data_IF_429054470148
#
_entry.id   IF_429054470148
#
_cell.length_a   1.000
_cell.length_b   1.000
_cell.length_c   1.000
_cell.angle_alpha   90.00
_cell.angle_beta   90.00
_cell.angle_gamma   90.00
#
_symmetry.space_group_name_H-M   'P 1'
#
loop_
_entity.id
_entity.type
_entity.pdbx_description
1 polymer ?
#
# COMPACT_ATOMS: atom_id res chain seq x y z
N UNK A 1 36.59 51.54 -47.90
CA UNK A 1 37.45 50.41 -46.38
C UNK A 1 36.44 51.44 -45.35
N UNK A 2 35.63 51.03 -44.48
CA UNK A 2 35.10 50.94 -43.32
C UNK A 2 35.60 50.72 -42.59
N UNK A 3 36.07 51.10 -41.40
CA UNK A 3 37.11 50.86 -39.54
C UNK A 3 35.56 50.69 -38.72
N UNK A 4 35.44 48.87 -38.68
CA UNK A 4 34.50 49.10 -37.36
C UNK A 4 35.01 48.92 -35.92
N UNK A 5 34.42 50.19 -35.53
CA UNK A 5 34.79 49.75 -33.70
C UNK A 5 34.28 49.29 -33.39
N UNK A 6 35.21 48.22 -32.39
CA UNK A 6 34.64 47.22 -31.33
C UNK A 6 34.16 47.86 -29.95
N UNK A 7 32.98 47.93 -29.84
CA UNK A 7 32.39 48.61 -28.41
C UNK A 7 33.15 47.37 -27.35
N UNK A 8 33.32 47.80 -26.22
CA UNK A 8 34.19 46.95 -25.28
C UNK A 8 32.76 46.89 -24.35
N UNK A 9 32.62 45.68 -24.08
CA UNK A 9 31.71 44.84 -22.70
C UNK A 9 31.91 45.32 -21.53
N UNK A 10 31.04 46.38 -20.59
CA UNK A 10 31.29 46.63 -19.42
C UNK A 10 30.73 45.74 -17.91
N UNK A 11 30.76 44.43 -18.60
CA UNK A 11 30.53 43.45 -17.76
C UNK A 11 31.20 43.03 -16.87
N UNK A 12 32.39 42.43 -17.41
CA UNK A 12 33.71 42.23 -16.33
C UNK A 12 34.24 43.51 -15.04
N UNK A 13 34.17 44.54 -16.04
CA UNK A 13 34.62 45.95 -14.72
C UNK A 13 33.83 45.83 -13.80
N UNK A 14 32.74 45.90 -13.87
CA UNK A 14 31.73 45.90 -12.58
C UNK A 14 31.91 44.97 -11.21
N UNK A 15 31.96 44.32 -12.19
CA UNK A 15 32.27 42.45 -10.86
C UNK A 15 33.66 43.14 -10.58
N UNK A 16 34.50 43.03 -11.01
CA UNK A 16 36.00 43.51 -10.20
C UNK A 16 35.91 44.69 -9.53
N UNK A 17 35.05 45.11 -9.39
CA UNK A 17 34.99 46.55 -8.59
C UNK A 17 33.96 46.08 -7.20
N UNK A 18 33.52 45.42 -7.89
CA UNK A 18 32.32 44.94 -6.63
C UNK A 18 33.03 43.67 -5.44
N UNK A 19 34.42 42.73 -5.96
CA UNK A 19 34.71 42.16 -5.29
C UNK A 19 36.16 42.92 -4.57
N UNK A 20 36.58 44.19 -5.30
CA UNK A 20 37.47 44.96 -4.56
C UNK A 20 36.73 45.61 -3.31
N UNK A 21 35.43 46.24 -3.13
CA UNK A 21 34.87 46.63 -2.31
C UNK A 21 34.33 45.84 -0.93
N UNK A 22 34.03 44.45 -1.46
CA UNK A 22 34.01 43.61 -0.25
C UNK A 22 34.67 43.18 0.23
N UNK A 23 35.86 43.20 -0.46
CA UNK A 23 37.70 42.91 0.32
C UNK A 23 38.06 43.67 1.15
N UNK A 24 37.75 45.44 1.03
CA UNK A 24 38.15 46.10 1.30
C UNK A 24 37.26 46.60 2.92
N UNK A 25 35.64 46.16 2.58
CA UNK A 25 34.72 46.40 3.98
C UNK A 25 35.14 45.48 5.01
N UNK A 26 35.79 43.76 4.55
CA UNK A 26 36.34 42.85 5.65
C UNK A 26 38.13 43.32 6.41
N UNK A 27 38.45 44.18 5.27
CA UNK A 27 39.58 44.56 6.13
C UNK A 27 39.76 45.66 7.27
N UNK A 28 38.30 46.45 7.31
CA UNK A 28 38.45 47.88 8.22
C UNK A 28 37.24 46.82 9.11
N UNK A 29 37.13 46.30 9.23
CA UNK A 29 36.16 45.57 10.53
C UNK A 29 36.62 44.74 11.32
N UNK A 30 37.99 43.58 11.12
CA UNK A 30 38.76 42.76 11.91
C UNK A 30 39.51 43.05 13.21
N UNK A 31 40.02 44.64 12.76
CA UNK A 31 41.31 45.17 13.69
C UNK A 31 40.60 45.30 15.10
N UNK A 32 39.49 45.11 15.39
CA UNK A 32 38.66 46.35 16.93
C UNK A 32 38.42 45.38 17.96
N UNK A 33 38.94 43.75 18.26
CA UNK A 33 38.76 42.43 18.84
C UNK A 33 39.81 42.28 19.49
N UNK A 34 40.93 42.92 19.53
CA UNK A 34 41.86 42.15 20.34
C UNK A 34 42.57 43.19 20.88
N UNK A 35 42.47 43.65 22.03
CA UNK A 35 43.25 43.54 23.03
C UNK A 35 42.68 44.20 24.40
N UNK A 36 42.72 42.87 25.36
CA UNK A 36 43.37 43.24 26.88
C UNK A 36 43.46 41.95 27.89
N UNK A 37 44.81 41.93 27.94
CA UNK A 37 45.03 40.63 29.09
C UNK A 37 45.03 41.60 30.40
N UNK A 38 44.22 40.53 31.22
CA UNK A 38 43.81 40.42 32.44
C UNK A 38 44.35 38.70 32.84
N UNK A 39 45.49 38.62 33.73
CA UNK A 39 46.42 37.46 34.23
C UNK A 39 45.23 37.17 35.68
N UNK A 40 44.25 36.39 35.77
CA UNK A 40 44.04 35.43 37.05
C UNK A 40 43.91 34.19 37.07
N UNK A 41 45.05 33.32 37.51
CA UNK A 41 45.18 32.22 37.57
C UNK A 41 43.63 31.32 38.48
N UNK A 42 43.13 30.69 37.73
CA UNK A 42 42.24 29.82 38.55
C UNK A 42 42.10 28.68 37.40
N UNK A 43 42.20 27.50 38.70
CA UNK A 43 42.36 25.96 38.00
C UNK A 43 41.22 25.74 36.96
N UNK A 44 41.62 24.94 36.45
CA UNK A 44 40.75 24.02 34.95
C UNK A 44 40.63 22.80 35.61
N UNK A 45 39.49 23.10 36.49
CA UNK A 45 38.67 21.54 36.38
C UNK A 45 37.81 21.60 34.83
N UNK A 46 38.58 20.99 33.67
CA UNK A 46 37.83 20.60 32.91
C UNK A 46 36.11 19.71 33.00
N UNK A 47 35.42 20.44 33.11
CA UNK A 47 34.11 19.78 32.94
C UNK A 47 33.91 19.21 31.05
N UNK A 48 34.11 17.73 30.75
CA UNK A 48 33.71 17.18 30.01
C UNK A 48 32.11 17.42 29.79
N UNK A 49 32.24 17.90 28.85
CA UNK A 49 30.02 18.26 28.66
C UNK A 49 30.38 17.06 27.89
N UNK A 50 30.04 16.01 28.39
CA UNK A 50 29.07 14.94 27.82
C UNK A 50 28.07 15.12 26.60
N UNK A 51 28.33 15.35 25.67
CA UNK A 51 27.14 15.39 24.71
C UNK A 51 26.08 14.15 25.01
N UNK A 52 25.06 14.64 25.53
CA UNK A 52 23.69 13.53 25.75
C UNK A 52 23.77 13.73 24.52
N UNK A 53 23.90 11.74 23.72
CA UNK A 53 23.03 11.05 22.82
C UNK A 53 21.90 11.00 23.33
N UNK A 54 21.28 12.33 21.90
CA UNK A 54 19.82 12.47 21.85
C UNK A 54 19.39 10.86 21.70
N UNK A 55 18.60 10.22 22.67
CA UNK A 55 17.78 9.50 22.45
C UNK A 55 16.99 9.32 21.32
N UNK A 56 17.05 8.07 20.36
CA UNK A 56 16.89 8.01 19.29
C UNK A 56 15.37 8.15 19.31
N UNK A 57 14.72 9.12 18.10
CA UNK A 57 13.10 9.41 18.16
C UNK A 57 12.34 8.32 17.72
N UNK A 58 11.47 7.70 18.51
CA UNK A 58 10.59 6.63 17.95
C UNK A 58 9.45 6.68 16.97
N UNK A 59 9.79 6.66 16.06
CA UNK A 59 8.51 7.09 14.83
C UNK A 59 7.60 6.13 14.93
N UNK A 60 6.17 6.45 14.40
CA UNK A 60 5.35 5.94 14.67
C UNK A 60 4.00 6.31 13.12
N UNK A 61 3.78 5.17 12.52
CA UNK A 61 2.98 5.34 11.36
C UNK A 61 1.25 4.55 11.54
N UNK A 62 0.02 4.52 11.26
CA UNK A 62 -0.55 3.66 11.26
C UNK A 62 -1.00 2.74 9.90
N UNK A 63 -1.66 1.66 10.08
CA UNK A 63 -2.02 0.96 8.45
C UNK A 63 -3.03 0.42 8.84
N UNK A 64 -3.99 0.50 8.02
CA UNK A 64 -5.23 -0.49 7.45
C UNK A 64 -5.42 -1.33 6.84
N UNK A 65 -5.90 -2.62 6.65
CA UNK A 65 -6.25 -3.51 5.32
C UNK A 65 -7.16 -3.95 5.05
N UNK A 66 -7.83 -4.24 3.82
CA UNK A 66 -8.89 -4.85 3.60
C UNK A 66 -8.37 -6.06 2.72
N UNK A 67 -9.17 -6.94 2.28
CA UNK A 67 -8.80 -7.51 1.35
C UNK A 67 -9.40 -7.10 -0.45
N UNK A 68 -9.86 -7.90 -0.78
CA UNK A 68 -10.45 -8.41 -2.23
C UNK A 68 -11.78 -7.43 -2.76
N UNK A 69 -11.68 -6.27 -3.47
CA UNK A 69 -12.51 -5.74 -3.97
C UNK A 69 -12.65 -6.19 -5.26
N UNK A 70 -14.03 -7.03 -5.63
CA UNK A 70 -14.35 -8.05 -6.71
C UNK A 70 -15.79 -7.74 -6.93
N UNK A 71 -15.82 -7.17 -8.04
CA UNK A 71 -17.20 -6.38 -8.47
C UNK A 71 -17.66 -7.27 -9.86
N UNK A 72 -18.30 -8.13 -9.17
CA UNK A 72 -19.77 -9.19 -9.68
C UNK A 72 -20.41 -8.49 -10.36
N UNK A 73 -21.06 -9.29 -11.48
CA UNK A 73 -22.15 -8.54 -11.91
C UNK A 73 -23.62 -7.79 -11.01
N UNK A 74 -23.90 -8.64 -10.10
CA UNK A 74 -24.99 -8.42 -9.29
C UNK A 74 -24.25 -7.01 -8.78
N UNK A 75 -23.21 -7.05 -8.03
CA UNK A 75 -22.57 -6.05 -7.31
C UNK A 75 -22.90 -4.48 -8.00
N UNK A 76 -22.01 -4.72 -9.09
CA UNK A 76 -22.56 -3.10 -10.11
C UNK A 76 -24.19 -2.98 -10.76
N UNK A 77 -24.58 -4.33 -10.31
CA UNK A 77 -26.03 -4.28 -10.84
C UNK A 77 -27.09 -3.54 -9.82
N UNK A 78 -26.64 -4.11 -8.87
CA UNK A 78 -27.34 -3.15 -7.42
C UNK A 78 -26.76 -1.67 -7.39
N UNK A 79 -25.44 -1.22 -7.53
CA UNK A 79 -24.98 -0.14 -7.86
C UNK A 79 -25.43 0.84 -8.64
N UNK A 80 -25.67 0.24 -9.77
CA UNK A 80 -26.55 1.03 -10.68
C UNK A 80 -27.24 2.09 -10.52
N UNK A 81 -27.27 3.46 -11.62
CA UNK A 81 -28.07 4.14 -11.31
C UNK A 81 -28.70 4.93 -12.66
N UNK A 82 -29.09 4.30 -13.46
CA UNK A 82 -29.05 4.16 -14.96
C UNK A 82 -28.58 5.18 -15.70
N UNK A 83 -28.68 5.04 -16.79
CA UNK A 83 -27.30 5.68 -18.14
C UNK A 83 -25.93 5.55 -17.39
N UNK A 84 -25.61 4.53 -17.58
CA UNK A 84 -24.32 3.75 -17.06
C UNK A 84 -23.32 4.80 -16.21
N UNK A 85 -23.96 5.02 -15.06
CA UNK A 85 -23.34 5.30 -14.13
C UNK A 85 -23.67 4.77 -12.93
N UNK A 86 -22.74 4.41 -11.54
CA UNK A 86 -23.27 3.77 -10.39
C UNK A 86 -23.01 4.20 -9.65
N UNK A 87 -22.95 4.01 -8.10
CA UNK A 87 -22.72 4.34 -6.62
C UNK A 87 -22.83 3.20 -6.17
N UNK A 88 -21.31 3.12 -5.15
CA UNK A 88 -21.56 2.11 -4.59
C UNK A 88 -21.03 2.43 -2.98
N UNK A 89 -21.60 3.78 -2.85
CA UNK A 89 -20.98 4.57 -1.19
C UNK A 89 -21.72 4.18 0.08
N UNK A 90 -23.47 3.74 -0.44
CA UNK A 90 -23.88 3.05 0.48
C UNK A 90 -23.45 1.61 1.08
N UNK A 91 -22.52 1.29 0.17
CA UNK A 91 -22.45 -0.68 0.07
C UNK A 91 -21.37 -0.70 1.24
N UNK A 92 -20.57 0.28 1.09
CA UNK A 92 -19.40 0.67 2.02
C UNK A 92 -19.07 1.45 3.12
N UNK A 93 -19.93 1.89 3.08
CA UNK A 93 -20.07 3.31 4.25
C UNK A 93 -19.94 3.06 5.79
N UNK A 94 -20.67 1.68 6.16
CA UNK A 94 -20.75 0.78 7.84
C UNK A 94 -19.00 1.26 7.90
N UNK A 95 -18.24 1.02 7.07
CA UNK A 95 -16.57 1.01 7.29
C UNK A 95 -15.48 2.24 7.69
N UNK A 96 -16.05 3.57 6.93
CA UNK A 96 -15.58 4.77 7.59
C UNK A 96 -15.18 4.92 8.71
N UNK A 97 -15.99 4.66 10.34
CA UNK A 97 -15.61 4.85 11.25
C UNK A 97 -14.25 3.96 11.75
N UNK A 98 -14.66 2.46 11.38
CA UNK A 98 -13.44 1.68 11.60
C UNK A 98 -12.11 2.26 10.99
N UNK A 99 -11.93 2.20 9.89
CA UNK A 99 -10.72 3.13 8.55
C UNK A 99 -10.32 4.65 9.52
N UNK A 100 -11.03 5.61 9.52
CA UNK A 100 -10.43 6.73 9.21
C UNK A 100 -9.73 6.98 10.42
N UNK A 101 -9.48 6.46 11.28
CA UNK A 101 -8.24 6.78 12.26
C UNK A 101 -6.77 6.46 12.06
N UNK A 102 -7.08 5.82 11.12
CA UNK A 102 -5.21 5.04 10.46
C UNK A 102 -4.85 6.11 9.48
N UNK A 103 -3.62 6.21 9.36
CA UNK A 103 -3.17 6.97 7.85
C UNK A 103 -2.90 6.51 6.76
N UNK A 104 -2.68 5.46 6.69
CA UNK A 104 -2.42 4.37 5.49
C UNK A 104 -4.03 3.43 5.76
N UNK A 105 -4.58 3.03 4.28
CA UNK A 105 -5.58 2.59 4.17
C UNK A 105 -5.77 1.84 2.86
N UNK A 106 -5.26 0.55 2.95
CA UNK A 106 -5.10 -0.54 2.19
C UNK A 106 -6.29 -1.34 1.61
N UNK A 107 -6.28 -1.72 0.32
CA UNK A 107 -7.39 -2.46 -0.52
C UNK A 107 -6.51 -3.59 -1.95
N UNK A 108 -6.81 -4.37 -2.03
CA UNK A 108 -6.95 -5.06 -3.38
C UNK A 108 -7.51 -5.04 -4.60
N UNK A 109 -7.86 -4.27 -5.39
CA UNK A 109 -8.30 -3.88 -6.23
C UNK A 109 -8.25 -5.00 -7.30
N UNK A 110 -9.33 -6.20 -6.97
CA UNK A 110 -9.04 -7.52 -8.03
C UNK A 110 -9.86 -7.13 -9.62
N UNK A 111 -11.12 -7.20 -9.36
CA UNK A 111 -11.59 -6.65 -10.55
C UNK A 111 -10.85 -5.61 -11.34
N UNK A 112 -10.54 -5.16 -12.42
CA UNK A 112 -9.93 -4.09 -12.94
C UNK A 112 -10.58 -3.40 -13.41
N UNK A 113 -10.52 -2.03 -13.22
CA UNK A 113 -10.87 -0.84 -13.72
C UNK A 113 -10.44 -0.12 -15.25
N UNK A 114 -11.11 -0.88 -16.19
CA UNK A 114 -9.81 -0.71 -17.47
C UNK A 114 -10.72 0.23 -18.23
N UNK A 115 -11.70 0.98 -17.71
CA UNK A 115 -12.80 2.16 -18.23
C UNK A 115 -14.14 1.35 -18.82
N UNK A 116 -14.72 2.64 -18.61
CA UNK A 116 -15.87 2.00 -19.90
C UNK A 116 -16.51 1.98 -20.74
N UNK A 117 -15.28 2.31 -22.24
CA UNK A 117 -15.35 2.39 -23.02
C UNK A 117 -14.80 0.66 -23.41
N UNK A 118 -14.40 -0.21 -22.31
CA UNK A 118 -14.07 -1.08 -22.95
C UNK A 118 -15.08 -1.84 -22.53
N UNK A 119 -16.31 -1.62 -22.04
CA UNK A 119 -17.42 -2.25 -21.68
C UNK A 119 -17.29 -3.05 -20.08
N UNK A 120 -18.39 -2.49 -18.91
CA UNK A 120 -18.29 -3.15 -18.35
C UNK A 120 -18.91 -4.63 -18.25
N UNK A 121 -18.19 -5.30 -17.59
CA UNK A 121 -18.10 -6.69 -17.14
C UNK A 121 -17.97 -7.31 -15.92
N UNK A 122 -18.50 -8.82 -15.84
CA UNK A 122 -18.22 -9.42 -14.62
C UNK A 122 -17.62 -10.97 -14.79
N UNK A 123 -17.31 -11.33 -14.03
CA UNK A 123 -16.50 -13.06 -14.01
C UNK A 123 -17.23 -14.07 -15.79
N UNK A 124 -16.22 -14.35 -16.07
CA UNK A 124 -15.26 -14.54 -15.93
C UNK A 124 -13.85 -13.08 -16.47
N UNK A 125 -14.33 -12.09 -17.57
CA UNK A 125 -13.70 -11.35 -17.56
C UNK A 125 -14.10 -9.78 -17.07
N UNK A 126 -13.53 -9.48 -15.80
CA UNK A 126 -13.90 -8.07 -15.08
C UNK A 126 -13.75 -6.66 -15.89
N UNK A 127 -14.40 -6.20 -16.09
CA UNK A 127 -13.73 -4.78 -16.06
C UNK A 127 -15.04 -3.91 -15.41
N UNK A 128 -14.73 -3.08 -13.72
CA UNK A 128 -15.54 -2.29 -12.87
C UNK A 128 -15.94 -0.97 -13.26
N UNK A 129 -17.12 -0.62 -13.32
CA UNK A 129 -16.74 0.92 -13.11
C UNK A 129 -15.96 1.52 -12.73
N UNK A 130 -15.74 2.82 -12.96
CA UNK A 130 -14.79 4.19 -12.20
C UNK A 130 -15.32 4.19 -10.69
N UNK A 131 -16.67 4.17 -10.67
CA UNK A 131 -17.06 4.66 -9.49
C UNK A 131 -17.03 4.35 -8.26
N UNK A 132 -16.39 2.92 -8.53
CA UNK A 132 -16.10 2.10 -7.37
C UNK A 132 -14.78 2.73 -6.46
N UNK A 133 -13.62 2.54 -7.34
CA UNK A 133 -12.34 3.02 -7.41
C UNK A 133 -12.82 4.78 -6.44
N UNK A 134 -13.53 5.42 -7.34
CA UNK A 134 -13.95 6.69 -6.61
C UNK A 134 -14.74 6.76 -5.41
N UNK A 135 -15.83 5.58 -5.00
CA UNK A 135 -16.15 5.42 -3.77
C UNK A 135 -14.87 4.76 -2.28
N UNK A 136 -14.22 4.25 -3.02
CA UNK A 136 -13.29 3.56 -2.16
C UNK A 136 -12.15 4.84 -1.96
N UNK A 137 -11.93 5.70 -2.87
CA UNK A 137 -10.94 7.08 -2.66
C UNK A 137 -11.62 7.84 -1.55
N UNK A 138 -13.19 8.33 -1.72
CA UNK A 138 -14.24 9.21 -0.86
C UNK A 138 -14.30 8.78 0.54
N UNK A 139 -13.94 7.37 0.53
CA UNK A 139 -14.37 6.50 1.76
C UNK A 139 -12.89 6.83 2.88
N UNK A 140 -11.70 6.87 2.27
CA UNK A 140 -10.60 7.53 2.95
C UNK A 140 -9.27 6.62 2.06
N UNK A 141 -9.45 5.28 1.41
CA UNK A 141 -8.43 4.98 1.12
C UNK A 141 -7.58 5.08 0.12
N UNK A 142 -6.45 5.23 0.44
CA UNK A 142 -5.05 6.10 0.12
C UNK A 142 -3.67 4.84 -0.62
N UNK A 143 -4.04 4.14 -0.50
CA UNK A 143 -3.09 2.84 -0.99
C UNK A 143 -4.22 1.39 -1.80
N UNK A 144 -3.52 1.40 -3.02
CA UNK A 144 -4.18 0.13 -3.68
C UNK A 144 -3.31 -1.08 -4.65
N UNK A 145 -3.54 -1.98 -4.49
CA UNK A 145 -3.02 -2.63 -5.31
C UNK A 145 -3.50 -3.73 -6.63
N UNK A 146 -2.53 -3.92 -7.70
CA UNK A 146 -3.51 -3.90 -8.89
C UNK A 146 -3.19 -5.04 -9.42
N UNK A 147 -2.16 -6.06 -9.05
CA UNK A 147 -1.54 -7.30 -9.09
C UNK A 147 -1.60 -7.92 -9.00
N UNK A 148 -3.06 -8.98 -9.73
CA UNK A 148 -3.59 -10.41 -9.38
C UNK A 148 -4.08 -11.30 -10.55
N UNK A 149 -4.84 -12.04 -10.34
CA UNK A 149 -5.37 -12.64 -11.41
C UNK A 149 -6.24 -12.19 -12.57
N UNK A 150 -6.64 -11.09 -11.74
CA UNK A 150 -7.93 -10.61 -13.03
C UNK A 150 -6.96 -9.08 -13.69
N UNK A 151 -5.81 -8.58 -13.77
CA UNK A 151 -5.53 -7.70 -13.80
C UNK A 151 -4.97 -7.66 -15.92
N UNK A 152 -5.35 -8.98 -16.18
CA UNK A 152 -4.97 -9.08 -17.51
C UNK A 152 -6.56 -8.87 -18.48
N UNK A 153 -7.87 -9.26 -17.77
CA UNK A 153 -8.99 -8.75 -18.27
C UNK A 153 -9.56 -8.36 -19.51
N UNK A 154 -8.97 -7.16 -19.37
CA UNK A 154 -8.79 -6.16 -20.66
C UNK A 154 -7.99 -5.91 -21.49
N UNK A 155 -6.53 -7.00 -21.18
CA UNK A 155 -5.31 -6.83 -22.07
C UNK A 155 -4.89 -5.49 -21.84
N UNK A 156 -3.79 -5.10 -22.61
CA UNK A 156 -2.90 -4.18 -22.01
C UNK A 156 -4.11 -2.72 -22.03
N UNK A 157 -4.82 -2.56 -22.52
CA UNK A 157 -5.27 -1.50 -22.72
C UNK A 157 -6.00 -1.17 -21.24
N UNK A 158 -6.77 -2.59 -20.89
CA UNK A 158 -7.78 -2.21 -19.42
C UNK A 158 -5.98 -1.66 -18.75
N UNK A 159 -5.13 -2.30 -18.65
CA UNK A 159 -3.68 -2.09 -17.45
C UNK A 159 -3.52 -0.25 -17.64
N UNK A 160 -3.32 -0.06 -18.79
CA UNK A 160 -2.91 1.37 -18.87
C UNK A 160 -4.21 2.49 -18.46
N UNK A 161 -5.42 2.09 -18.86
CA UNK A 161 -6.26 2.91 -18.13
C UNK A 161 -6.18 2.49 -16.42
N UNK A 162 -6.06 1.61 -16.03
CA UNK A 162 -5.81 1.36 -14.76
C UNK A 162 -4.93 2.25 -13.81
N UNK A 163 -3.74 2.15 -14.62
CA UNK A 163 -2.77 3.07 -14.52
C UNK A 163 -2.92 4.86 -14.40
N UNK A 164 -3.46 5.20 -15.28
CA UNK A 164 -3.71 6.38 -15.48
C UNK A 164 -4.94 7.05 -14.67
N UNK A 165 -6.03 6.10 -14.40
CA UNK A 165 -7.32 6.26 -13.52
C UNK A 165 -6.16 6.50 -11.85
N UNK A 166 -5.45 5.37 -11.43
CA UNK A 166 -5.23 5.44 -10.25
C UNK A 166 -4.22 6.81 -9.56
N UNK A 167 -3.14 7.06 -10.84
CA UNK A 167 -2.08 8.18 -10.84
C UNK A 167 -3.10 9.62 -10.92
N UNK A 168 -4.16 9.80 -11.91
CA UNK A 168 -5.18 10.76 -11.14
C UNK A 168 -5.51 10.89 -9.79
N UNK A 169 -6.05 10.06 -9.21
CA UNK A 169 -6.88 9.61 -8.33
C UNK A 169 -5.47 9.96 -6.89
N UNK A 170 -4.49 10.47 -7.22
CA UNK A 170 -2.97 10.94 -6.69
C UNK A 170 -3.15 9.71 -5.01
N UNK A 171 -3.47 8.78 -5.21
CA UNK A 171 -3.01 7.79 -4.13
C UNK A 171 -1.83 6.44 -4.44
N UNK A 172 -1.12 6.53 -3.09
CA UNK A 172 -0.30 4.70 -3.42
C UNK A 172 -0.50 3.69 -4.42
N UNK A 173 0.05 3.37 -5.28
CA UNK A 173 -0.23 2.24 -6.18
C UNK A 173 0.90 1.61 -7.12
N UNK A 174 0.48 0.35 -6.71
CA UNK A 174 1.64 -0.72 -7.05
C UNK A 174 1.05 -1.93 -7.96
N UNK A 175 1.89 -2.58 -8.82
CA UNK A 175 1.43 -4.13 -9.30
C UNK A 175 1.53 -3.74 -10.92
N UNK A 176 0.95 -2.57 -11.22
CA UNK A 176 0.45 -2.94 -12.63
C UNK A 176 1.47 -1.40 -13.44
N UNK A 177 1.92 -1.60 -14.83
CA UNK A 177 2.46 -0.26 -15.07
C UNK A 177 2.60 -0.05 -16.40
N UNK A 178 2.82 1.11 -17.09
CA UNK A 178 2.73 1.63 -18.69
C UNK A 178 3.79 1.16 -19.21
N UNK A 179 5.27 1.08 -18.81
CA UNK A 179 6.21 1.41 -19.62
C UNK A 179 7.51 0.41 -18.50
N UNK A 180 8.43 -0.09 -18.99
CA UNK A 180 9.35 -0.99 -18.72
C UNK A 180 9.78 -0.09 -17.66
N UNK A 181 10.11 1.05 -17.91
CA UNK A 181 10.97 2.54 -17.08
C UNK A 181 9.99 2.86 -15.94
N UNK A 182 9.00 2.53 -16.21
CA UNK A 182 8.07 3.28 -14.97
C UNK A 182 8.22 1.96 -13.96
N UNK A 183 8.43 0.43 -14.60
CA UNK A 183 7.99 -0.65 -13.75
C UNK A 183 9.26 -0.54 -12.87
N UNK A 184 10.61 -0.37 -13.42
CA UNK A 184 12.25 -0.26 -12.68
C UNK A 184 12.24 1.22 -12.01
N UNK A 185 11.52 1.85 -11.48
CA UNK A 185 10.97 3.07 -10.82
C UNK A 185 11.10 3.09 -9.09
N UNK A 186 12.22 2.45 -8.44
CA UNK A 186 12.20 2.68 -7.11
C UNK A 186 10.96 3.74 -6.62
N UNK A 187 10.06 3.20 -5.89
CA UNK A 187 9.02 4.28 -5.33
C UNK A 187 9.43 4.59 -3.72
N UNK A 188 9.55 5.53 -2.99
CA UNK A 188 9.81 5.66 -1.56
C UNK A 188 8.69 6.55 -1.28
N UNK A 189 7.77 6.43 -0.16
CA UNK A 189 7.06 7.36 0.01
C UNK A 189 7.29 7.64 1.85
N UNK A 190 6.24 8.75 1.65
CA UNK A 190 7.04 8.79 3.67
C UNK A 190 5.58 9.41 4.15
N UNK A 191 5.38 8.74 5.56
CA UNK A 191 4.25 9.09 6.56
C UNK A 191 4.94 8.88 8.15
N UNK A 192 4.77 10.21 8.61
CA UNK A 192 5.19 10.65 9.95
C UNK A 192 6.73 10.29 10.23
N UNK A 193 7.22 10.51 8.75
CA UNK A 193 8.82 10.82 9.17
C UNK A 193 9.23 9.23 9.04
N UNK A 194 8.17 7.94 8.65
CA UNK A 194 8.63 6.98 8.09
C UNK A 194 8.81 6.99 6.76
N UNK A 195 9.99 6.25 6.10
CA UNK A 195 9.96 6.16 4.96
C UNK A 195 9.71 4.50 3.97
N UNK A 196 8.94 4.36 3.52
CA UNK A 196 8.05 3.41 3.09
C UNK A 196 7.96 2.86 1.77
N UNK A 197 8.50 1.48 1.26
CA UNK A 197 7.90 0.85 0.05
C UNK A 197 6.82 -0.29 -0.03
N UNK A 198 6.58 0.21 -1.35
CA UNK A 198 5.24 -0.69 -1.54
C UNK A 198 5.81 -1.33 -2.88
N UNK A 199 5.53 -2.76 -2.83
CA UNK A 199 5.72 -4.15 -3.92
C UNK A 199 4.40 -4.39 -4.08
N UNK A 200 4.06 -4.72 -5.06
CA UNK A 200 2.55 -5.80 -5.19
C UNK A 200 2.72 -6.91 -6.41
N UNK A 201 2.90 -7.85 -6.51
CA UNK A 201 3.06 -9.18 -7.01
C UNK A 201 1.86 -9.87 -7.27
N UNK A 202 1.79 -11.05 -8.04
CA UNK A 202 0.74 -12.39 -8.41
C UNK A 202 1.53 -13.64 -8.80
N UNK A 203 1.24 -14.69 -8.22
CA UNK A 203 1.42 -16.00 -8.78
C UNK A 203 0.50 -16.24 -9.93
N UNK A 204 -0.53 -15.87 -9.88
CA UNK A 204 -1.53 -16.42 -10.75
C UNK A 204 -2.21 -14.95 -11.74
N UNK A 205 -2.62 -15.54 -13.06
CA UNK A 205 -2.94 -14.67 -14.05
C UNK A 205 -4.12 -14.98 -14.71
N UNK A 206 -4.80 -16.13 -14.57
CA UNK A 206 -5.94 -17.45 -14.85
C UNK A 206 -5.21 -17.31 -16.55
N UNK A 207 -4.14 -17.80 -16.71
CA UNK A 207 -3.12 -18.10 -17.85
C UNK A 207 -3.71 -17.07 -18.96
N UNK A 208 -3.68 -16.21 -18.66
CA UNK A 208 -3.66 -14.90 -19.83
C UNK A 208 -1.86 -14.31 -19.14
N UNK A 209 -1.37 -13.75 -20.48
CA UNK A 209 0.12 -13.61 -20.47
C UNK A 209 0.40 -11.48 -20.72
N UNK A 210 1.41 -11.41 -20.89
CA UNK A 210 1.53 -10.11 -21.10
C UNK A 210 2.05 -10.51 -22.69
N UNK A 211 1.80 -9.17 -23.67
CA UNK A 211 2.38 -9.61 -25.22
C UNK A 211 4.14 -9.51 -24.83
N UNK A 212 4.46 -9.94 -25.51
CA UNK A 212 5.91 -10.75 -25.90
C UNK A 212 6.67 -9.13 -25.69
N UNK A 213 7.77 -9.09 -24.65
CA UNK A 213 8.03 -7.33 -24.14
C UNK A 213 7.74 -6.64 -23.70
N UNK A 214 6.79 -7.04 -23.30
CA UNK A 214 5.58 -6.35 -22.42
C UNK A 214 5.30 -6.78 -21.12
N UNK A 215 6.46 -7.63 -20.42
CA UNK A 215 6.48 -8.01 -19.39
C UNK A 215 5.92 -7.46 -17.89
N UNK A 216 6.07 -5.90 -18.27
CA UNK A 216 7.10 -5.02 -17.37
C UNK A 216 4.97 -4.61 -16.77
N UNK A 217 4.22 -4.93 -17.56
CA UNK A 217 2.52 -4.25 -17.34
C UNK A 217 2.47 -4.95 -16.06
N UNK A 218 2.61 -6.19 -15.81
CA UNK A 218 1.92 -6.45 -14.38
C UNK A 218 3.54 -7.60 -13.91
N UNK A 219 3.18 -7.46 -12.29
CA UNK A 219 4.31 -7.71 -11.38
C UNK A 219 3.90 -9.43 -11.53
N UNK A 220 4.66 -9.69 -12.11
CA UNK A 220 4.35 -11.57 -11.83
C UNK A 220 5.09 -11.98 -10.85
N UNK A 221 4.65 -12.78 -9.99
CA UNK A 221 6.06 -13.13 -9.18
C UNK A 221 7.32 -13.65 -9.62
N UNK A 222 8.35 -13.72 -9.51
CA UNK A 222 9.51 -14.69 -9.45
C UNK A 222 10.39 -13.82 -8.22
N UNK A 223 11.40 -14.78 -7.39
CA UNK A 223 12.33 -14.94 -6.44
C UNK A 223 13.40 -13.28 -7.02
N UNK A 224 14.03 -13.42 -8.38
CA UNK A 224 14.84 -12.39 -8.89
C UNK A 224 14.39 -11.17 -9.03
N UNK A 225 13.16 -11.46 -9.12
CA UNK A 225 12.38 -9.90 -9.43
C UNK A 225 11.83 -9.34 -7.92
N UNK A 226 11.31 -10.25 -7.15
CA UNK A 226 10.92 -9.56 -5.87
C UNK A 226 12.43 -9.01 -5.36
N UNK A 227 13.70 -10.31 -5.55
CA UNK A 227 15.20 -9.39 -4.72
C UNK A 227 15.15 -8.03 -5.16
N UNK A 228 15.45 -7.99 -6.45
CA UNK A 228 15.77 -7.00 -7.30
C UNK A 228 15.52 -5.48 -6.79
N UNK A 229 13.87 -5.73 -6.62
CA UNK A 229 12.79 -4.81 -6.11
C UNK A 229 13.25 -4.37 -4.54
N UNK A 230 13.33 -5.69 -3.94
CA UNK A 230 13.30 -5.22 -2.40
C UNK A 230 15.06 -4.40 -2.28
N UNK A 231 16.16 -4.61 -3.29
CA UNK A 231 17.23 -4.23 -3.20
C UNK A 231 17.50 -2.98 -3.56
N UNK A 232 16.50 -2.61 -3.91
CA UNK A 232 16.29 -1.16 -4.57
C UNK A 232 15.99 -0.41 -3.53
N UNK A 233 14.67 -0.72 -2.73
CA UNK A 233 13.72 0.35 -2.12
C UNK A 233 15.23 0.32 -0.72
N UNK A 234 15.63 -0.85 -0.49
CA UNK A 234 16.84 -0.75 0.93
C UNK A 234 18.05 0.19 0.20
N UNK A 235 18.16 0.44 -0.70
CA UNK A 235 19.24 1.39 -1.59
C UNK A 235 18.87 2.58 -1.47
N UNK A 236 17.18 2.72 -1.21
CA UNK A 236 17.11 4.21 -0.90
C UNK A 236 16.73 4.10 0.58
N UNK A 237 17.18 3.41 1.39
CA UNK A 237 17.18 3.69 2.82
C UNK A 237 15.80 4.48 3.16
N UNK A 238 14.95 3.03 2.65
CA UNK A 238 13.52 2.95 3.22
C UNK A 238 13.55 2.40 4.51
N UNK A 239 12.51 2.51 5.87
CA UNK A 239 12.67 2.20 7.13
C UNK A 239 11.59 0.96 6.99
N UNK A 240 10.72 0.74 6.26
CA UNK A 240 9.55 -0.14 6.60
C UNK A 240 9.31 -0.64 4.75
N UNK A 241 9.38 -1.79 4.68
CA UNK A 241 9.09 -2.57 3.08
C UNK A 241 8.03 -3.31 3.68
N UNK A 242 6.75 -3.14 2.51
CA UNK A 242 5.57 -3.58 2.33
C UNK A 242 5.58 -4.20 1.14
N UNK A 243 4.60 -5.84 1.21
CA UNK A 243 4.75 -6.27 0.18
C UNK A 243 3.48 -6.58 -0.14
N UNK A 244 2.28 -6.44 -1.15
CA UNK A 244 0.90 -7.22 -1.14
C UNK A 244 1.49 -8.35 -1.96
N UNK A 245 1.23 -9.47 -1.81
CA UNK A 245 0.59 -10.88 -2.69
C UNK A 245 -0.97 -11.26 -2.98
N UNK A 246 -1.22 -11.76 -4.28
CA UNK A 246 -1.79 -12.22 -4.94
C UNK A 246 -1.51 -13.50 -4.95
N UNK A 247 -1.83 -14.54 -4.27
CA UNK A 247 -1.18 -15.88 -4.07
C UNK A 247 -2.16 -16.60 -3.33
N UNK A 248 -1.59 -18.17 -3.65
CA UNK A 248 -2.03 -19.24 -2.65
C UNK A 248 -3.48 -20.06 -3.77
N UNK A 249 -4.26 -20.74 -3.39
CA UNK A 249 -5.19 -21.67 -3.34
C UNK A 249 -6.77 -20.56 -3.14
N UNK A 250 -7.76 -20.55 -4.12
CA UNK A 250 -9.01 -20.49 -4.04
C UNK A 250 -9.42 -21.31 -3.36
N UNK A 251 -10.46 -20.62 -1.72
CA UNK A 251 -11.44 -21.20 -0.53
C UNK A 251 -10.45 -22.51 0.31
N UNK A 252 -9.30 -22.49 0.33
CA UNK A 252 -8.46 -22.98 1.01
C UNK A 252 -7.77 -22.36 2.19
N UNK A 253 -8.65 -22.51 3.43
CA UNK A 253 -8.16 -21.88 4.74
C UNK A 253 -6.31 -22.25 5.02
N UNK A 254 -6.00 -23.23 5.01
CA UNK A 254 -4.79 -23.25 5.51
C UNK A 254 -3.42 -22.80 4.59
N UNK A 255 -2.75 -22.29 4.66
CA UNK A 255 -1.77 -21.43 3.30
C UNK A 255 -1.04 -22.47 3.03
N UNK A 256 -1.14 -22.79 1.37
CA UNK A 256 -0.45 -23.74 0.56
C UNK A 256 0.88 -23.36 0.40
N UNK A 257 1.93 -24.48 0.23
CA UNK A 257 3.53 -24.28 0.61
C UNK A 257 3.94 -23.17 -0.61
N UNK A 258 3.27 -23.37 -1.40
CA UNK A 258 3.71 -21.63 -2.33
C UNK A 258 3.92 -20.45 -1.39
N UNK A 259 3.01 -19.90 -0.69
CA UNK A 259 2.59 -19.12 0.01
C UNK A 259 3.53 -18.97 1.10
N UNK A 260 3.81 -20.20 1.98
CA UNK A 260 4.62 -20.26 2.58
C UNK A 260 5.62 -20.26 2.60
N UNK A 261 6.83 -20.86 1.14
CA UNK A 261 7.89 -20.67 0.70
C UNK A 261 8.12 -19.20 0.27
N UNK A 262 7.28 -18.23 -0.04
CA UNK A 262 7.32 -16.91 -0.72
C UNK A 262 8.04 -16.32 0.50
N UNK A 263 6.68 -16.24 1.15
CA UNK A 263 6.78 -15.62 2.92
C UNK A 263 8.15 -15.90 3.57
N UNK A 264 8.39 -17.03 3.53
CA UNK A 264 10.00 -17.03 3.89
C UNK A 264 11.12 -16.53 3.25
N UNK A 265 11.00 -16.55 2.06
CA UNK A 265 11.67 -15.96 1.21
C UNK A 265 11.55 -14.48 1.05
N UNK A 266 10.42 -13.99 1.15
CA UNK A 266 10.92 -12.34 1.23
C UNK A 266 11.13 -12.08 3.13
N UNK A 267 10.65 -12.52 3.75
CA UNK A 267 11.18 -12.49 5.19
C UNK A 267 12.59 -12.48 5.18
N UNK A 268 13.46 -13.43 4.35
CA UNK A 268 14.76 -13.37 4.40
C UNK A 268 14.98 -12.48 3.61
N UNK A 269 14.70 -11.91 2.54
CA UNK A 269 15.17 -10.85 1.93
C UNK A 269 14.83 -9.29 2.83
N UNK A 270 14.21 -9.20 4.35
CA UNK A 270 14.26 -7.90 5.23
C UNK A 270 12.87 -7.62 4.77
N UNK A 271 11.74 -8.19 4.05
CA UNK A 271 10.45 -7.33 3.91
C UNK A 271 9.61 -7.35 5.48
N UNK A 272 9.50 -6.21 5.99
CA UNK A 272 8.79 -6.19 7.03
C UNK A 272 7.18 -6.48 7.13
N UNK A 273 6.73 -6.60 6.16
CA UNK A 273 4.78 -6.89 5.75
C UNK A 273 4.29 -7.34 4.85
N UNK A 274 4.04 -8.41 4.88
CA UNK A 274 3.09 -9.08 3.68
C UNK A 274 1.74 -9.25 3.95
N UNK A 275 0.98 -8.61 2.76
CA UNK A 275 -0.75 -8.34 2.56
C UNK A 275 -0.74 -9.19 1.70
N UNK A 276 -1.54 -10.58 2.13
CA UNK A 276 -1.96 -11.91 1.33
C UNK A 276 -3.53 -11.21 0.63
N UNK A 277 -3.78 -12.04 -0.78
CA UNK A 277 -5.26 -11.67 -1.09
C UNK A 277 -5.24 -13.19 -2.38
N UNK A 278 -6.18 -13.29 -2.94
CA UNK A 278 -6.59 -14.30 -3.70
C UNK A 278 -7.57 -15.11 -3.33
N UNK A 279 -6.87 -16.09 -2.28
CA UNK A 279 -8.03 -17.07 -1.17
C UNK A 279 -9.81 -16.70 -1.11
N UNK A 280 -9.99 -15.88 -1.20
CA UNK A 280 -11.23 -14.93 -1.64
C UNK A 280 -11.92 -15.45 -0.11
N UNK A 281 -11.33 -16.21 0.86
CA UNK A 281 -11.61 -16.14 2.66
C UNK A 281 -10.22 -16.04 3.55
N UNK A 282 -10.53 -16.17 4.86
CA UNK A 282 -9.61 -15.88 5.23
C UNK A 282 -8.70 -16.72 5.73
N UNK A 283 -7.08 -16.57 5.66
CA UNK A 283 -6.48 -16.90 6.13
C UNK A 283 -5.78 -16.61 7.32
N UNK A 284 -4.31 -17.16 8.22
CA UNK A 284 -3.68 -17.09 9.39
C UNK A 284 -3.12 -15.69 9.00
N UNK A 285 -2.80 -15.14 10.34
CA UNK A 285 -2.02 -13.72 10.39
C UNK A 285 -0.36 -14.63 11.43
N UNK A 286 0.54 -13.81 10.94
CA UNK A 286 1.28 -14.65 12.24
C UNK A 286 2.80 -13.91 11.91
N UNK A 287 3.67 -14.73 11.98
CA UNK A 287 5.07 -13.84 12.00
C UNK A 287 6.33 -14.68 11.37
N UNK A 288 6.87 -14.19 10.58
CA UNK A 288 8.26 -15.40 9.95
C UNK A 288 9.30 -14.40 10.33
N UNK A 289 10.30 -14.60 11.55
CA UNK A 289 11.04 -13.42 11.91
C UNK A 289 10.55 -12.57 12.51
N UNK A 290 11.06 -11.13 11.92
CA UNK A 290 10.60 -10.11 11.94
C UNK A 290 9.34 -9.33 10.91
N UNK A 291 8.99 -10.55 10.28
CA UNK A 291 7.96 -10.47 8.90
C UNK A 291 6.97 -10.15 9.51
N UNK A 292 5.51 -10.04 9.38
CA UNK A 292 4.66 -10.11 9.81
C UNK A 292 3.80 -10.26 8.44
N UNK A 293 2.98 -11.69 8.55
CA UNK A 293 2.53 -12.07 7.49
C UNK A 293 0.69 -11.85 7.34
N UNK A 294 0.18 -11.85 6.58
CA UNK A 294 -1.64 -11.66 6.47
C UNK A 294 -1.65 -12.64 5.49
N UNK A 295 -1.84 -14.11 5.22
CA UNK A 295 -2.15 -14.89 4.21
C UNK A 295 -2.67 -14.63 3.26
N UNK A 296 -4.13 -14.35 3.91
CA UNK A 296 -5.28 -13.70 3.09
C UNK A 296 -6.19 -12.71 4.22
N UNK A 297 -6.44 -11.93 3.41
CA UNK A 297 -7.40 -10.71 3.94
C UNK A 297 -8.90 -11.36 3.86
N UNK A 298 -9.06 -12.40 2.63
CA UNK A 298 -10.89 -12.63 2.10
C UNK A 298 -11.14 -11.54 1.16
N UNK A 299 -12.39 -11.50 1.33
CA UNK A 299 -13.13 -10.57 0.31
C UNK A 299 -13.36 -9.25 1.28
N UNK A 300 -13.24 -8.54 0.72
CA UNK A 300 -13.80 -7.05 1.26
C UNK A 300 -15.27 -6.60 0.55
N UNK A 301 -15.54 -6.96 -1.04
CA UNK A 301 -16.75 -6.71 -1.21
C UNK A 301 -16.42 -7.41 -2.43
N UNK A 302 -17.43 -8.82 -2.86
CA UNK A 302 -17.68 -9.53 -3.54
C UNK A 302 -18.80 -9.81 -4.03
N UNK A 303 -19.41 -10.82 -5.01
CA UNK A 303 -20.91 -11.02 -5.15
C UNK A 303 -20.75 -12.58 -5.67
N UNK A 304 -19.53 -13.27 -5.39
CA UNK A 304 -19.62 -15.03 -5.83
C UNK A 304 -20.49 -15.54 -5.76
N UNK A 305 -21.04 -16.47 -6.33
CA UNK A 305 -22.04 -17.30 -6.46
C UNK A 305 -21.96 -18.66 -6.85
N UNK A 306 -22.31 -19.72 -6.02
CA UNK A 306 -22.95 -19.54 -4.65
C UNK A 306 -22.21 -18.92 -3.70
N UNK A 307 -22.54 -18.02 -2.84
CA UNK A 307 -21.79 -17.39 -1.45
C UNK A 307 -22.08 -18.13 -0.69
N UNK A 308 -20.80 -19.04 -0.43
CA UNK A 308 -20.70 -19.94 1.56
C UNK A 308 -20.69 -18.60 2.00
N UNK A 309 -20.53 -18.76 3.22
CA UNK A 309 -20.28 -18.28 4.53
C UNK A 309 -19.10 -17.66 4.48
N UNK A 310 -17.78 -18.45 3.89
CA UNK A 310 -16.23 -18.13 3.76
C UNK A 310 -15.94 -17.28 3.21
N UNK A 311 -16.93 -17.01 1.92
CA UNK A 311 -16.72 -15.91 0.88
C UNK A 311 -16.99 -14.52 0.91
N UNK A 312 -18.05 -14.27 2.17
CA UNK A 312 -18.55 -13.09 2.33
C UNK A 312 -18.02 -12.40 3.66
N UNK A 313 -17.32 -13.49 4.68
CA UNK A 313 -16.90 -12.85 5.80
C UNK A 313 -15.22 -12.14 5.55
N UNK A 314 -14.50 -11.20 5.17
CA UNK A 314 -13.28 -11.07 5.14
C UNK A 314 -12.97 -10.12 6.23
N UNK A 315 -11.38 -10.62 6.61
CA UNK A 315 -10.75 -9.69 7.40
C UNK A 315 -9.87 -8.26 7.33
N UNK A 316 -9.95 -7.22 8.26
CA UNK A 316 -9.76 -6.07 7.98
C UNK A 316 -8.52 -5.87 9.34
N UNK A 317 -7.28 -5.82 8.89
CA UNK A 317 -6.23 -5.88 9.65
C UNK A 317 -6.19 -4.17 10.18
N UNK A 318 -6.00 -4.14 11.24
CA UNK A 318 -5.16 -2.76 11.91
C UNK A 318 -4.19 -2.68 12.17
N UNK A 319 -2.77 -1.72 12.18
CA UNK A 319 -1.97 -1.88 12.99
C UNK A 319 -1.11 -0.55 13.19
N UNK A 320 -0.16 -0.53 14.35
CA UNK A 320 0.83 0.55 14.39
C UNK A 320 2.11 0.05 14.16
N UNK A 321 2.38 0.71 12.83
CA UNK A 321 4.24 0.48 12.31
C UNK A 321 5.30 1.10 13.26
N UNK A 322 5.51 1.13 13.96
CA UNK A 322 6.65 1.65 15.15
C UNK A 322 8.33 1.72 14.54
N UNK A 323 9.08 2.97 13.89
CA UNK A 323 11.04 2.52 13.82
C UNK A 323 11.17 3.19 14.74
N UNK A 324 12.32 2.45 15.05
CA UNK A 324 13.14 3.03 16.50
C UNK A 324 14.84 2.27 15.83
N UNK A 325 15.29 2.69 16.39
CA UNK A 325 17.37 2.35 16.20
C UNK A 325 17.20 1.56 14.90
N UNK A 326 16.24 1.74 13.57
CA UNK A 326 16.43 0.80 12.19
C UNK A 326 15.60 -0.38 12.54
N UNK A 327 15.12 -0.33 13.72
CA UNK A 327 13.91 -1.75 13.81
C UNK A 327 12.84 -1.19 13.63
N UNK A 328 11.69 -2.61 12.84
CA UNK A 328 10.76 -2.43 12.65
C UNK A 328 9.75 -3.15 13.48
N UNK A 329 8.94 -2.91 14.47
CA UNK A 329 7.60 -3.38 15.20
C UNK A 329 6.35 -2.84 14.96
N UNK A 330 5.80 -4.34 14.64
CA UNK A 330 4.26 -4.19 14.67
C UNK A 330 3.57 -4.07 16.19
N UNK A 331 2.21 -3.23 16.20
CA UNK A 331 2.02 -3.13 17.63
C UNK A 331 0.49 -2.62 17.64
N UNK A 332 -0.52 -2.93 18.53
CA UNK A 332 -1.95 -2.30 18.30
C UNK A 332 -2.79 -3.31 17.18
N UNK A 333 -2.31 -4.76 16.88
CA UNK A 333 -2.84 -5.80 15.82
C UNK A 333 -4.51 -5.67 16.28
N UNK A 334 -5.23 -5.28 15.33
CA UNK A 334 -6.63 -4.56 15.67
C UNK A 334 -7.20 -5.67 14.51
N UNK A 335 -7.90 -6.67 14.86
CA UNK A 335 -8.71 -7.42 13.73
C UNK A 335 -10.32 -6.93 13.82
N UNK A 336 -11.10 -6.97 12.93
CA UNK A 336 -12.08 -6.75 12.71
C UNK A 336 -12.68 -7.42 11.56
N UNK A 337 -13.59 -8.07 11.61
CA UNK A 337 -14.42 -9.20 11.10
C UNK A 337 -15.45 -8.06 9.86
N UNK A 338 -15.21 -8.46 8.71
CA UNK A 338 -16.74 -7.38 7.86
C UNK A 338 -17.49 -8.72 7.15
N UNK A 339 -18.98 -8.32 6.98
CA UNK A 339 -19.24 -9.35 6.32
C UNK A 339 -20.51 -8.49 5.19
N UNK A 340 -20.40 -9.16 4.17
CA UNK A 340 -20.55 -8.72 2.61
C UNK A 340 -21.75 -9.72 2.22
N UNK A 341 -22.80 -8.34 3.06
CA UNK A 341 -24.48 -8.85 2.80
C UNK A 341 -24.97 -8.62 1.71
N UNK A 342 -26.31 -9.27 1.41
CA UNK A 342 -26.75 -9.18 -0.12
C UNK A 342 -27.96 -10.44 0.25
N UNK A 343 -29.02 -9.73 0.19
CA UNK A 343 -30.65 -10.30 -0.16
C UNK A 343 -30.33 -11.47 -0.75
N UNK A 344 -31.45 -12.54 -0.54
CA UNK A 344 -31.33 -14.11 -1.63
C UNK A 344 -31.57 -13.72 -2.92
N UNK A 345 -32.06 -12.36 -3.58
CA UNK A 345 -32.12 -12.16 -4.80
C UNK A 345 -30.90 -11.45 -5.37
N UNK A 346 -29.45 -11.35 -4.67
CA UNK A 346 -28.47 -10.87 -4.64
C UNK A 346 -28.33 -9.09 -5.56
N UNK A 347 -29.11 -8.31 -4.21
CA UNK A 347 -29.45 -6.94 -4.23
C UNK A 347 -28.95 -6.42 -3.00
N UNK A 348 -29.28 -5.39 -2.59
CA UNK A 348 -29.00 -4.63 -1.62
C UNK A 348 -27.40 -4.84 -0.88
N UNK A 349 -26.42 -5.07 -1.26
CA UNK A 349 -25.35 -5.08 -0.93
C UNK A 349 -24.83 -4.37 -0.27
N UNK A 350 -24.15 -4.93 1.07
CA UNK A 350 -23.69 -4.28 2.40
C UNK A 350 -22.32 -4.51 2.63
N UNK A 351 -21.66 -3.91 3.14
CA UNK A 351 -20.72 -4.03 3.82
C UNK A 351 -20.52 -3.86 5.27
N UNK A 352 -20.80 -4.70 6.04
CA UNK A 352 -21.40 -4.56 7.41
C UNK A 352 -20.56 -4.89 8.51
N UNK A 353 -19.48 -4.29 9.38
CA UNK A 353 -18.47 -4.77 10.74
C UNK A 353 -19.42 -6.01 11.17
N UNK A 354 -18.66 -6.81 11.58
CA UNK A 354 -19.28 -7.80 12.69
C UNK A 354 -19.93 -7.34 14.27
N UNK A 355 -19.54 -6.11 14.63
CA UNK A 355 -20.07 -5.45 15.75
C UNK A 355 -21.64 -4.65 15.61
N UNK A 356 -22.17 -4.34 14.12
CA UNK A 356 -23.50 -3.87 13.65
C UNK A 356 -24.21 -5.16 12.73
N UNK A 357 -23.64 -6.39 12.90
CA UNK A 357 -24.31 -7.49 12.66
C UNK A 357 -25.19 -8.39 13.82
N UNK A 358 -26.08 -8.82 13.23
CA UNK A 358 -26.88 -9.60 14.05
C UNK A 358 -27.62 -11.42 13.57
N UNK A 359 -27.96 -12.30 14.54
CA UNK A 359 -27.68 -13.25 14.31
C UNK A 359 -28.97 -13.41 13.00
N UNK A 360 -30.12 -12.73 12.54
CA UNK A 360 -30.98 -12.90 12.16
C UNK A 360 -30.56 -12.72 10.47
N UNK A 361 -29.77 -11.77 10.32
CA UNK A 361 -29.41 -11.41 9.40
C UNK A 361 -28.56 -12.66 8.63
N UNK A 362 -28.02 -13.74 9.29
CA UNK A 362 -27.21 -14.88 9.12
C UNK A 362 -28.19 -16.16 8.57
N UNK A 363 -29.37 -15.93 8.78
CA UNK A 363 -30.44 -17.12 8.86
C UNK A 363 -30.65 -17.62 7.48
N UNK A 364 -30.24 -16.81 6.72
CA UNK A 364 -30.49 -16.91 5.14
C UNK A 364 -29.06 -17.72 4.74
N UNK A 365 -28.13 -18.20 5.41
CA UNK A 365 -27.04 -18.98 5.23
C UNK A 365 -26.95 -19.86 6.03
N UNK A 366 -28.00 -20.60 6.92
CA UNK A 366 -28.11 -21.17 8.03
C UNK A 366 -27.91 -21.23 9.26
N UNK A 367 -27.74 -21.76 10.10
CA UNK A 367 -27.69 -21.85 11.71
C UNK A 367 -26.46 -20.90 12.32
N UNK A 368 -25.94 -19.94 11.69
CA UNK A 368 -25.14 -19.25 12.65
C UNK A 368 -25.21 -18.45 13.06
N UNK A 369 -24.66 -18.38 14.16
CA UNK A 369 -24.85 -16.93 14.94
C UNK A 369 -23.10 -15.58 14.84
N UNK A 370 -23.53 -14.54 14.98
CA UNK A 370 -22.59 -13.66 15.15
C UNK A 370 -21.35 -13.99 15.77
N UNK A 371 -21.61 -14.67 17.18
CA UNK A 371 -20.54 -15.23 18.01
C UNK A 371 -19.69 -16.02 17.42
N UNK A 372 -20.62 -17.39 17.28
CA UNK A 372 -20.04 -18.33 16.59
C UNK A 372 -19.20 -18.38 15.60
N UNK A 373 -19.32 -17.76 14.47
CA UNK A 373 -18.71 -16.92 13.28
C UNK A 373 -17.88 -16.17 14.06
N UNK A 374 -17.58 -15.39 14.87
CA UNK A 374 -16.53 -14.37 15.32
C UNK A 374 -15.67 -15.43 15.64
N UNK A 375 -15.57 -16.54 16.80
CA UNK A 375 -14.86 -17.66 17.78
C UNK A 375 -14.18 -18.27 16.16
N UNK A 376 -15.00 -18.95 15.30
CA UNK A 376 -14.41 -19.62 14.04
C UNK A 376 -13.23 -18.83 13.49
N UNK A 377 -13.43 -17.60 13.49
CA UNK A 377 -12.43 -16.80 11.95
C UNK A 377 -11.18 -16.30 12.69
N UNK A 378 -11.62 -15.62 14.47
CA UNK A 378 -10.79 -15.34 15.15
C UNK A 378 -9.67 -16.98 15.30
N UNK A 379 -10.39 -18.19 15.38
CA UNK A 379 -9.53 -18.90 15.44
C UNK A 379 -8.67 -19.32 14.39
N UNK A 380 -8.95 -19.32 12.85
CA UNK A 380 -8.49 -19.29 11.97
C UNK A 380 -7.28 -18.18 12.07
N UNK A 381 -7.43 -16.91 11.82
CA UNK A 381 -6.95 -15.75 12.23
C UNK A 381 -5.49 -15.92 13.17
N UNK A 382 -5.33 -16.68 14.09
CA UNK A 382 -4.71 -16.87 15.60
C UNK A 382 -4.09 -18.50 15.14
N UNK A 383 -3.78 -19.04 14.12
CA UNK A 383 -3.53 -20.49 13.55
C UNK A 383 -2.36 -20.34 13.37
N UNK A 384 -1.29 -20.74 14.10
CA UNK A 384 0.16 -21.48 13.86
C UNK A 384 0.51 -21.79 12.60
N UNK A 385 0.86 -21.03 11.61
CA UNK A 385 1.58 -21.50 10.45
C UNK A 385 2.73 -22.50 10.50
N UNK A 386 2.62 -23.80 10.09
CA UNK A 386 3.99 -24.65 10.08
C UNK A 386 4.67 -24.86 8.88
N UNK A 387 5.65 -23.87 9.01
CA UNK A 387 6.43 -23.63 8.26
C UNK A 387 7.58 -24.91 7.25
N UNK A 388 7.38 -26.18 7.82
CA UNK A 388 8.18 -27.16 7.97
C UNK A 388 9.32 -27.05 8.49
N UNK A 389 10.11 -28.26 8.94
CA UNK A 389 11.47 -28.31 9.28
C UNK A 389 12.68 -28.21 7.93
#
# INVERSE_FOLDING_TARGET
MAKKRRKLKKGPIVFLVLIMIIATLCAIFVPSLVDKKDVVKKDEKTKKVEKKKEEPKEKKMSLVAVGDTLIHGAVFGDASRGNNTYDFSGMIADVKPLIEKYDIKYFNQESIIGGKNLGISHYPMFNSPDEIGDNMVDLGFNMVTTANNHTFDKGEAGILYTNEYWKKKGIVHAGTYSSQEERDKVRVYEQNGIKYGLLAYTTVTNGLKAPAGKEYLVNVYSDELAKKDVEGLKKEGVDVIIVAMHWGQEYIVDPVDEQKNIAKYLSNLGVNLIIGTHPHIIEPVGYINDTLVIYSLGNFISGQNPMGIDKIVGLMVGMDIIVKDGKVKFDNLDYKLLYTYATSRNTNYKVIPFDKLDDATLKQYGNYTVQGLKDKYMEIVNREVNYGN
#
